data_IF_210005446597
#
_entry.id   IF_210005446597
#
_cell.length_a   1.000
_cell.length_b   1.000
_cell.length_c   1.000
_cell.angle_alpha   90.00
_cell.angle_beta   90.00
_cell.angle_gamma   90.00
#
_symmetry.space_group_name_H-M   'P 1'
#
loop_
_entity.id
_entity.type
_entity.pdbx_description
1 polymer ?
#
# COMPACT_ATOMS: atom_id res chain seq x y z
N UNK A 1 -34.27 14.58 -14.72
CA UNK A 1 -33.78 13.89 -13.78
C UNK A 1 -33.82 14.28 -12.48
N UNK A 2 -34.69 15.17 -11.84
CA UNK A 2 -34.70 16.41 -10.94
C UNK A 2 -36.26 14.98 -10.11
N UNK A 3 -36.99 14.56 -10.87
CA UNK A 3 -38.29 13.89 -10.36
C UNK A 3 -37.75 12.70 -9.48
N UNK A 4 -36.71 11.96 -10.16
CA UNK A 4 -36.14 10.70 -9.63
C UNK A 4 -35.02 10.63 -8.44
N UNK A 5 -34.36 11.88 -8.26
CA UNK A 5 -33.70 11.61 -7.04
C UNK A 5 -34.42 12.59 -5.94
N UNK A 6 -35.74 12.70 -5.87
CA UNK A 6 -36.48 12.97 -4.98
C UNK A 6 -36.82 11.49 -4.23
N UNK A 7 -36.40 11.99 -2.78
CA UNK A 7 -37.28 10.62 -1.99
C UNK A 7 -38.76 10.19 -1.68
N UNK A 8 -38.95 10.33 -2.84
CA UNK A 8 -40.24 9.40 -3.76
C UNK A 8 -39.84 8.26 -4.26
N UNK A 9 -40.14 6.66 -3.77
CA UNK A 9 -39.69 5.73 -4.50
C UNK A 9 -40.62 5.80 -5.66
N UNK A 10 -39.88 6.02 -6.91
CA UNK A 10 -40.85 6.04 -8.03
C UNK A 10 -39.67 4.65 -8.63
N UNK A 11 -40.70 4.08 -9.16
CA UNK A 11 -39.76 2.85 -10.54
C UNK A 11 -38.60 3.70 -11.35
N UNK A 12 -37.52 3.28 -11.23
CA UNK A 12 -36.99 3.68 -12.89
C UNK A 12 -37.22 3.14 -13.83
N UNK A 13 -37.60 3.44 -14.91
CA UNK A 13 -37.90 2.23 -16.09
C UNK A 13 -36.66 1.85 -16.79
N UNK A 14 -36.54 0.85 -17.24
CA UNK A 14 -35.26 0.37 -17.54
C UNK A 14 -34.57 0.85 -18.83
N UNK A 15 -34.98 2.33 -19.51
CA UNK A 15 -35.26 2.66 -20.85
C UNK A 15 -34.24 3.44 -19.90
N UNK A 16 -34.76 4.35 -18.95
CA UNK A 16 -34.23 5.72 -18.69
C UNK A 16 -32.61 5.27 -18.24
N UNK A 17 -32.82 4.06 -16.98
CA UNK A 17 -31.33 3.13 -16.44
C UNK A 17 -30.03 3.15 -17.78
N UNK A 18 -30.74 2.77 -19.17
CA UNK A 18 -30.07 2.41 -20.22
C UNK A 18 -29.35 4.01 -20.76
N UNK A 19 -29.82 4.63 -20.82
CA UNK A 19 -30.08 6.02 -20.87
C UNK A 19 -28.96 7.05 -20.34
N UNK A 20 -29.09 6.92 -19.03
CA UNK A 20 -28.00 6.83 -17.57
C UNK A 20 -26.80 6.58 -18.06
N UNK A 21 -26.78 5.31 -18.64
CA UNK A 21 -25.55 4.54 -18.66
C UNK A 21 -24.54 4.87 -19.84
N UNK A 22 -25.67 5.08 -21.22
CA UNK A 22 -24.94 5.80 -22.23
C UNK A 22 -24.71 7.53 -21.95
N UNK A 23 -25.36 8.26 -21.10
CA UNK A 23 -24.77 9.40 -20.80
C UNK A 23 -23.46 9.53 -19.49
N UNK A 24 -23.54 9.04 -18.89
CA UNK A 24 -22.67 8.99 -18.35
C UNK A 24 -21.32 8.14 -18.49
N UNK A 25 -21.35 7.29 -19.97
CA UNK A 25 -20.02 6.03 -20.50
C UNK A 25 -19.70 4.78 -19.63
N UNK A 26 -20.72 4.42 -18.91
CA UNK A 26 -20.66 3.22 -17.89
C UNK A 26 -21.69 2.51 -18.23
N UNK A 27 -21.12 1.11 -17.93
CA UNK A 27 -22.13 -0.15 -17.88
C UNK A 27 -23.52 0.23 -16.87
N UNK A 28 -24.82 -0.57 -17.39
CA UNK A 28 -26.10 -0.63 -16.68
C UNK A 28 -25.23 -1.13 -15.26
N UNK A 29 -24.83 -1.92 -14.98
CA UNK A 29 -24.00 -3.23 -14.08
C UNK A 29 -23.40 -1.30 -13.00
N UNK A 30 -22.93 -0.91 -13.42
CA UNK A 30 -21.88 -0.11 -12.51
C UNK A 30 -23.16 0.86 -12.03
N UNK A 31 -23.77 1.66 -12.51
CA UNK A 31 -25.36 2.28 -12.36
C UNK A 31 -25.88 1.84 -10.86
N UNK A 32 -26.01 0.26 -11.41
CA UNK A 32 -27.07 0.01 -10.35
C UNK A 32 -26.11 -0.61 -8.95
N UNK A 33 -24.70 -0.34 -8.93
CA UNK A 33 -23.75 -0.72 -7.86
C UNK A 33 -23.61 -2.47 -7.84
N UNK A 34 -23.84 -2.77 -9.05
CA UNK A 34 -23.47 -4.36 -8.99
C UNK A 34 -22.08 -4.48 -9.45
N UNK A 35 -21.32 -3.65 -10.36
CA UNK A 35 -19.64 -3.51 -10.07
C UNK A 35 -19.22 -2.20 -10.56
N UNK A 36 -17.95 -2.18 -9.69
CA UNK A 36 -17.23 -0.75 -8.88
C UNK A 36 -16.46 -0.49 -10.39
N UNK A 37 -16.35 -1.18 -11.13
CA UNK A 37 -16.04 -1.09 -12.69
C UNK A 37 -16.66 0.05 -13.36
N UNK A 38 -16.40 1.15 -13.29
CA UNK A 38 -16.42 2.39 -14.50
C UNK A 38 -16.70 1.97 -16.10
N UNK A 39 -15.61 1.19 -16.34
CA UNK A 39 -15.22 0.92 -17.62
C UNK A 39 -15.23 -0.69 -17.48
N UNK A 40 -15.58 -1.65 -17.92
CA UNK A 40 -14.78 -2.64 -18.53
C UNK A 40 -14.11 -3.06 -19.26
N UNK A 41 -12.96 -1.97 -19.47
CA UNK A 41 -11.77 -1.85 -20.26
C UNK A 41 -11.38 -3.49 -20.25
N UNK A 42 -11.32 -4.32 -21.46
CA UNK A 42 -10.47 -4.98 -21.85
C UNK A 42 -8.82 -5.12 -21.31
N UNK A 43 -8.77 -5.21 -19.86
CA UNK A 43 -6.96 -4.96 -19.87
C UNK A 43 -6.72 -6.71 -19.33
N UNK A 44 -6.01 -6.60 -20.47
CA UNK A 44 -5.70 -8.10 -20.74
C UNK A 44 -4.44 -8.47 -19.42
N UNK A 45 -5.23 -9.33 -19.20
CA UNK A 45 -4.63 -9.72 -17.51
C UNK A 45 -2.94 -10.17 -17.78
N UNK A 46 -2.49 -10.54 -18.95
CA UNK A 46 -1.35 -11.09 -19.58
C UNK A 46 -0.35 -9.31 -19.04
N UNK A 47 -1.09 -8.14 -19.02
CA UNK A 47 -0.03 -7.01 -18.75
C UNK A 47 -0.27 -6.87 -17.15
N UNK A 48 -0.58 -7.23 -16.59
CA UNK A 48 -0.64 -7.37 -14.95
C UNK A 48 0.01 -7.73 -14.54
N UNK A 49 0.77 -8.82 -15.19
CA UNK A 49 1.83 -9.67 -14.92
C UNK A 49 1.94 -9.94 -13.15
N UNK A 50 0.60 -10.67 -13.31
CA UNK A 50 0.22 -11.20 -11.83
C UNK A 50 0.28 -12.66 -12.64
N UNK A 51 0.39 -13.80 -11.54
CA UNK A 51 0.98 -15.23 -11.51
C UNK A 51 -0.14 -15.97 -11.52
N UNK A 52 -0.41 -16.97 -12.36
CA UNK A 52 -1.54 -17.82 -12.29
C UNK A 52 -2.38 -18.31 -10.63
N UNK A 53 -1.49 -18.08 -9.74
CA UNK A 53 -1.22 -18.40 -8.30
C UNK A 53 -2.35 -17.10 -7.78
N UNK A 54 -1.52 -15.86 -8.20
CA UNK A 54 -2.12 -14.54 -8.10
C UNK A 54 -3.84 -14.76 -8.31
N UNK A 55 -4.23 -14.93 -9.52
CA UNK A 55 -5.62 -14.91 -10.19
C UNK A 55 -6.26 -15.85 -9.50
N UNK A 56 -5.81 -16.91 -9.15
CA UNK A 56 -6.84 -17.83 -8.67
C UNK A 56 -7.15 -17.41 -6.96
N UNK A 57 -6.37 -16.19 -6.66
CA UNK A 57 -6.49 -15.91 -5.16
C UNK A 57 -7.60 -14.70 -5.24
N UNK A 58 -7.76 -14.08 -6.41
CA UNK A 58 -8.31 -13.23 -6.97
C UNK A 58 -9.94 -13.50 -7.14
N UNK A 59 -9.68 -15.04 -7.81
CA UNK A 59 -10.89 -15.20 -8.74
C UNK A 59 -12.18 -16.21 -7.46
N UNK A 60 -10.90 -16.75 -6.52
CA UNK A 60 -11.36 -17.93 -6.01
C UNK A 60 -12.59 -17.03 -4.60
N UNK A 61 -12.33 -15.36 -4.37
CA UNK A 61 -12.93 -14.28 -3.41
C UNK A 61 -12.45 -14.98 -1.98
N UNK A 62 -11.20 -15.18 -1.81
CA UNK A 62 -10.75 -15.92 -0.97
C UNK A 62 -10.21 -14.60 0.12
N UNK A 63 -9.88 -13.94 -0.79
CA UNK A 63 -9.29 -12.97 -0.13
C UNK A 63 -10.43 -11.23 -0.72
N UNK A 64 -10.39 -10.85 0.74
CA UNK A 64 -11.31 -9.40 0.32
C UNK A 64 -10.72 -8.38 -0.86
N UNK A 65 -11.33 -8.53 -1.80
CA UNK A 65 -10.85 -7.53 -2.86
C UNK A 65 -11.21 -6.25 -2.81
N UNK A 66 -12.47 -5.69 -1.86
CA UNK A 66 -12.27 -4.16 -1.51
C UNK A 66 -11.09 -3.76 -0.81
N UNK A 67 -10.89 -4.21 0.46
CA UNK A 67 -9.66 -4.21 1.28
C UNK A 67 -8.54 -4.21 0.29
N UNK A 68 -8.37 -5.17 -0.57
CA UNK A 68 -7.46 -5.09 -1.59
C UNK A 68 -7.07 -3.98 -2.34
N UNK A 69 -8.41 -4.04 -3.40
CA UNK A 69 -8.36 -2.40 -4.13
C UNK A 69 -7.75 -0.71 -3.20
N UNK A 70 -8.44 -0.55 -1.98
CA UNK A 70 -8.34 0.39 -1.06
C UNK A 70 -7.00 0.06 -0.75
N UNK A 71 -6.21 -1.19 -0.51
CA UNK A 71 -4.35 -0.76 -0.12
C UNK A 71 -3.57 -0.58 -1.45
N UNK A 72 -4.25 -1.08 -2.33
CA UNK A 72 -3.28 -0.89 -3.60
C UNK A 72 -3.81 1.19 -3.95
N UNK A 73 -4.81 1.39 -3.88
CA UNK A 73 -5.07 2.85 -3.98
C UNK A 73 -4.67 3.66 -3.12
N UNK A 74 -3.86 3.44 -1.79
CA UNK A 74 -3.28 3.98 -1.27
C UNK A 74 -2.35 5.04 -1.66
N UNK A 75 -2.49 6.65 -1.14
CA UNK A 75 -1.43 7.62 -1.80
C UNK A 75 -0.10 6.87 -1.26
N UNK A 76 0.26 6.52 0.27
CA UNK A 76 1.11 6.03 0.22
C UNK A 76 1.50 4.57 -0.17
N UNK A 77 0.83 4.13 -0.94
CA UNK A 77 1.45 2.54 -1.23
C UNK A 77 1.95 2.70 -2.41
N UNK A 78 2.47 3.53 -3.24
CA UNK A 78 3.05 3.45 -4.16
C UNK A 78 4.87 4.18 -3.58
N UNK A 79 4.84 4.67 -2.32
CA UNK A 79 6.01 4.93 -1.76
C UNK A 79 6.15 3.37 -1.04
N UNK A 80 4.94 2.82 -0.06
CA UNK A 80 6.01 1.26 0.69
C UNK A 80 6.23 0.29 -0.84
N UNK A 81 5.57 0.08 -1.78
CA UNK A 81 6.16 -0.57 -3.12
C UNK A 81 7.55 -0.10 -3.42
N UNK A 82 8.07 1.03 -3.49
CA UNK A 82 9.42 1.51 -3.83
C UNK A 82 10.42 1.05 -2.55
N UNK A 83 9.77 1.54 -1.68
CA UNK A 83 10.58 1.06 -0.32
C UNK A 83 11.40 -0.12 -0.17
N UNK A 84 9.71 -1.63 -0.89
CA UNK A 84 10.49 -2.81 -0.88
C UNK A 84 10.85 -3.36 -2.04
N UNK A 85 10.92 -2.48 -3.37
CA UNK A 85 11.65 -2.76 -4.12
C UNK A 85 13.41 -2.82 -3.94
N UNK A 86 13.23 -1.61 -3.42
CA UNK A 86 15.04 -1.21 -3.41
C UNK A 86 15.57 -2.05 -2.34
N UNK A 87 14.46 -2.66 -0.75
CA UNK A 87 15.08 -3.65 0.26
C UNK A 87 15.19 -5.04 -0.64
N UNK A 88 14.27 -5.53 -1.35
CA UNK A 88 14.49 -6.91 -2.11
C UNK A 88 15.38 -7.28 -3.35
N UNK A 89 15.65 -6.26 -4.25
CA UNK A 89 16.81 -6.03 -5.00
C UNK A 89 17.79 -5.92 -4.79
N UNK A 90 18.10 -5.36 -3.11
CA UNK A 90 19.27 -4.78 -2.45
C UNK A 90 20.36 -3.75 -3.02
N UNK A 91 19.50 -2.91 -3.40
CA UNK A 91 20.15 -1.61 -4.42
C UNK A 91 20.91 -0.90 -3.14
N UNK A 92 20.20 -0.64 -1.67
CA UNK A 92 21.01 -0.32 -0.97
C UNK A 92 22.28 -1.17 0.24
N UNK A 93 22.25 -2.37 -0.91
CA UNK A 93 23.40 -3.58 -0.27
C UNK A 93 24.68 -3.03 0.01
N UNK A 94 25.22 -2.65 -1.35
CA UNK A 94 26.36 -2.34 -1.76
C UNK A 94 27.23 -1.21 -0.93
N UNK A 95 26.07 -0.13 -0.62
CA UNK A 95 26.84 1.11 -0.48
C UNK A 95 26.50 1.17 1.57
N UNK A 96 25.55 -0.02 1.71
CA UNK A 96 25.41 0.31 3.83
C UNK A 96 26.43 -0.59 3.64
N UNK A 97 27.10 -2.02 2.70
CA UNK A 97 28.69 -2.41 3.44
C UNK A 97 29.65 -1.41 3.37
N UNK A 98 29.69 -0.61 1.90
CA UNK A 98 31.05 0.46 2.17
C UNK A 98 30.49 1.50 3.00
N UNK A 99 30.13 2.08 3.77
CA UNK A 99 29.67 2.75 4.87
C UNK A 99 29.85 2.47 6.18
N UNK A 100 29.68 0.99 6.24
CA UNK A 100 30.18 -0.13 7.61
C UNK A 100 31.97 -0.05 7.43
N UNK A 101 31.76 -0.66 6.23
CA UNK A 101 33.26 -0.53 6.26
C UNK A 101 34.61 0.40 6.00
N UNK A 102 33.94 1.82 5.77
CA UNK A 102 34.41 2.78 6.20
C UNK A 102 34.57 2.97 7.71
N UNK A 103 33.45 2.87 8.82
CA UNK A 103 33.26 3.39 10.01
C UNK A 103 34.42 2.09 10.44
N UNK A 104 34.21 0.64 10.01
CA UNK A 104 34.97 0.08 10.39
C UNK A 104 36.65 0.19 10.32
N UNK A 105 36.87 0.89 9.32
CA UNK A 105 38.22 0.86 8.69
C UNK A 105 38.57 2.33 9.90
N UNK A 106 37.82 3.42 10.30
CA UNK A 106 37.61 4.67 11.39
C UNK A 106 38.34 4.12 12.64
N UNK A 107 37.47 3.10 12.54
CA UNK A 107 37.55 2.31 13.94
C UNK A 107 39.31 1.65 14.48
N UNK A 108 39.51 0.97 13.26
CA UNK A 108 41.02 0.34 13.14
C UNK A 108 41.93 1.45 13.12
N UNK A 109 42.12 2.64 12.58
CA UNK A 109 42.79 3.84 12.92
C UNK A 109 42.88 4.10 14.13
N UNK A 110 41.99 4.59 14.98
CA UNK A 110 41.52 4.87 16.42
C UNK A 110 42.13 4.12 17.14
N UNK A 111 41.97 3.00 16.92
CA UNK A 111 42.23 1.76 17.86
C UNK A 111 43.96 1.99 17.96
N UNK A 112 44.24 1.76 16.91
CA UNK A 112 46.42 1.97 16.94
C UNK A 112 46.67 3.48 17.34
N UNK A 113 46.03 4.32 17.82
CA UNK A 113 46.41 5.74 18.05
C UNK A 113 46.01 5.55 19.29
N UNK A 114 44.81 5.03 20.43
CA UNK A 114 44.51 5.17 21.50
C UNK A 114 44.69 3.82 22.54
N UNK A 115 45.10 4.40 23.43
CA UNK A 115 45.37 3.20 24.76
C UNK A 115 43.92 2.50 25.41
N UNK A 116 43.62 1.38 25.59
CA UNK A 116 42.57 0.64 25.78
C UNK A 116 41.24 0.89 26.63
N UNK A 117 42.08 1.85 27.56
CA UNK A 117 41.34 2.12 29.24
C UNK A 117 39.89 3.24 29.06
N UNK A 118 40.20 3.94 28.16
CA UNK A 118 39.34 5.16 28.37
C UNK A 118 38.51 4.12 26.75
N UNK A 119 38.16 3.20 26.75
CA UNK A 119 37.86 3.24 24.85
C UNK A 119 36.47 2.50 24.96
N UNK A 120 35.93 2.40 26.61
CA UNK A 120 34.20 2.01 26.15
C UNK A 120 33.69 2.99 25.65
N UNK A 121 33.19 3.81 26.13
CA UNK A 121 32.42 5.03 25.65
C UNK A 121 32.29 5.26 24.24
N UNK A 122 33.50 5.18 23.21
CA UNK A 122 33.32 6.05 22.07
C UNK A 122 33.58 4.69 21.26
N UNK A 123 34.04 3.50 21.54
CA UNK A 123 33.48 2.48 20.30
C UNK A 123 32.13 1.82 20.84
N UNK A 124 31.41 2.44 21.89
CA UNK A 124 29.94 2.02 21.80
C UNK A 124 28.74 2.68 21.05
N UNK A 125 28.88 3.98 21.11
CA UNK A 125 29.20 5.19 20.09
C UNK A 125 28.99 4.67 18.81
N UNK A 126 30.33 4.30 18.57
CA UNK A 126 30.57 4.27 17.07
C UNK A 126 29.79 2.59 16.70
N UNK A 127 29.96 1.29 17.50
CA UNK A 127 29.07 0.45 17.15
C UNK A 127 27.05 0.36 17.13
N UNK A 128 27.16 2.17 17.76
CA UNK A 128 25.58 2.43 17.58
C UNK A 128 25.60 2.95 16.35
N UNK A 129 26.89 3.52 15.34
CA UNK A 129 26.89 3.55 14.29
C UNK A 129 26.64 2.58 12.70
N UNK A 130 26.81 1.44 12.99
CA UNK A 130 26.56 0.38 12.25
C UNK A 130 24.96 0.30 11.71
N UNK A 131 24.71 0.46 10.51
CA UNK A 131 23.51 0.45 9.76
C UNK A 131 23.40 -0.80 9.44
N UNK A 132 22.53 -1.79 9.93
CA UNK A 132 22.02 -3.00 9.66
C UNK A 132 20.81 -2.84 9.19
N UNK A 133 20.82 -2.83 7.51
CA UNK A 133 19.72 -2.69 6.54
C UNK A 133 18.53 -3.20 6.37
N UNK A 134 19.09 -4.52 6.98
CA UNK A 134 17.57 -5.54 7.81
C UNK A 134 16.56 -4.46 8.97
N UNK A 135 17.23 -3.73 9.85
CA UNK A 135 17.06 -3.44 10.85
C UNK A 135 16.24 -1.91 10.32
N UNK A 136 16.78 -1.25 9.41
CA UNK A 136 16.50 0.32 9.07
C UNK A 136 15.48 -0.15 8.13
N UNK A 137 15.26 -0.96 7.42
CA UNK A 137 14.30 -1.31 6.32
C UNK A 137 13.28 -1.69 6.79
N UNK A 138 12.93 -2.67 7.62
CA UNK A 138 12.14 -3.09 8.81
C UNK A 138 11.49 -2.13 9.38
N UNK A 139 11.72 -1.41 9.86
CA UNK A 139 11.09 0.12 10.35
C UNK A 139 10.46 0.47 9.32
N UNK A 140 11.03 1.06 8.45
CA UNK A 140 10.69 1.90 7.37
C UNK A 140 9.17 1.34 7.03
N UNK A 141 9.51 0.38 6.50
CA UNK A 141 8.41 -1.07 6.04
C UNK A 141 7.15 -0.61 6.73
N UNK A 142 7.38 -0.86 8.46
CA UNK A 142 6.56 -1.34 9.55
C UNK A 142 5.97 -0.04 9.72
N UNK A 143 6.47 0.87 9.50
CA UNK A 143 5.70 2.15 9.48
C UNK A 143 5.03 3.07 8.46
N UNK A 144 5.51 2.42 7.08
CA UNK A 144 4.62 2.65 6.27
C UNK A 144 2.98 1.91 6.07
N UNK A 145 3.72 0.59 6.66
CA UNK A 145 2.71 -0.43 6.55
C UNK A 145 1.40 -0.05 7.32
N UNK A 146 2.22 0.19 8.91
CA UNK A 146 0.90 1.09 9.98
C UNK A 146 0.46 2.38 9.68
N UNK A 147 0.79 3.28 8.73
CA UNK A 147 0.39 4.26 8.62
C UNK A 147 -1.04 3.90 6.92
N UNK A 148 -0.84 2.89 6.40
CA UNK A 148 -1.69 2.31 5.19
C UNK A 148 -2.87 2.44 5.82
N UNK A 149 -2.53 0.81 6.97
CA UNK A 149 -3.96 0.79 7.83
C UNK A 149 -4.38 0.97 8.70
N UNK A 150 -3.97 2.53 9.11
CA UNK A 150 -4.84 3.19 10.24
C UNK A 150 -5.13 4.11 9.28
N UNK A 151 -5.49 4.48 7.95
CA UNK A 151 -5.90 5.79 7.40
C UNK A 151 -7.25 4.31 6.56
N UNK A 152 -6.78 3.55 6.07
CA UNK A 152 -7.62 2.65 5.80
C UNK A 152 -8.82 2.21 6.69
N UNK A 153 -8.35 2.08 8.23
CA UNK A 153 -9.02 1.69 9.11
C UNK A 153 -9.81 3.22 9.35
N UNK A 154 -9.86 4.14 9.54
CA UNK A 154 -10.40 5.37 9.60
C UNK A 154 -11.18 5.61 8.47
N UNK A 155 -11.04 5.46 7.38
CA UNK A 155 -11.78 5.62 6.20
C UNK A 155 -13.00 4.83 6.60
N UNK A 156 -12.81 3.47 6.98
CA UNK A 156 -13.96 2.64 6.94
C UNK A 156 -14.56 3.11 8.34
N UNK A 157 -13.64 3.82 9.47
CA UNK A 157 -14.63 4.52 10.32
C UNK A 157 -15.65 5.66 10.20
N UNK A 158 -15.81 6.15 9.36
CA UNK A 158 -16.23 6.63 9.12
C UNK A 158 -17.79 6.70 8.13
N UNK A 159 -17.89 5.00 7.97
CA UNK A 159 -18.65 4.42 6.60
C UNK A 159 -19.69 3.96 7.89
N UNK A 160 -19.36 3.69 9.02
CA UNK A 160 -20.55 2.43 9.74
C UNK A 160 -21.24 3.71 10.35
N UNK A 161 -21.56 5.08 10.16
CA UNK A 161 -22.21 5.66 10.29
C UNK A 161 -23.62 5.89 8.97
N UNK A 162 -23.67 5.25 8.25
CA UNK A 162 -24.27 5.29 6.94
C UNK A 162 -25.20 3.69 6.92
N UNK A 163 -24.94 2.54 7.66
CA UNK A 163 -25.96 1.67 8.03
C UNK A 163 -27.18 2.09 9.32
N UNK A 164 -28.43 1.88 7.95
CA UNK A 164 -29.53 2.74 9.17
C UNK A 164 -29.58 1.37 10.35
N UNK A 165 -29.56 1.86 11.53
CA UNK A 165 -30.41 0.93 12.65
C UNK A 165 -31.64 0.59 12.72
N UNK A 166 -31.38 -1.09 12.64
CA UNK A 166 -32.45 -2.07 12.64
C UNK A 166 -33.72 -1.42 13.85
N UNK A 167 -34.32 -1.00 13.56
CA UNK A 167 -36.04 -0.78 14.35
C UNK A 167 -36.74 -1.71 13.82
#
# INVERSE_FOLDING_TARGET
LGSYESDDYKEIPHRNVIDLAKFYGVSTDYLLGMTENRQLGNISISDLHLSDAALSLLKDRKLNTLLLSELITHEQFRKLMLDLEIYVDGLADMQVKSLNLAVETGRKILLKRHNPDEYNLQLNVLKASHLELNEYFSHVIDDDMHTIIRDIRSAHKGDIDSAPSKT
#
